data_IF_931171013810
#
_entry.id   IF_931171013810
#
_cell.length_a   1.000
_cell.length_b   1.000
_cell.length_c   1.000
_cell.angle_alpha   90.00
_cell.angle_beta   90.00
_cell.angle_gamma   90.00
#
_symmetry.space_group_name_H-M   'P 1'
#
loop_
_entity.id
_entity.type
_entity.pdbx_description
1 polymer ?
#
# COMPACT_ATOMS: atom_id res chain seq x y z
N UNK A 1 -15.45 24.43 17.34
CA UNK A 1 -15.77 24.02 16.13
C UNK A 1 -16.80 22.60 16.06
N UNK A 2 -17.48 22.46 16.28
CA UNK A 2 -18.92 21.42 16.63
C UNK A 2 -18.12 20.38 15.47
N UNK A 3 -17.78 19.16 15.85
CA UNK A 3 -16.96 17.82 15.24
C UNK A 3 -17.76 17.34 14.73
N UNK A 4 -18.86 18.13 13.80
CA UNK A 4 -19.33 17.30 12.76
C UNK A 4 -18.48 16.57 11.82
N UNK A 5 -18.34 15.40 11.15
CA UNK A 5 -18.20 14.54 10.30
C UNK A 5 -18.74 15.08 8.84
N UNK A 6 -18.54 15.82 8.08
CA UNK A 6 -18.74 15.78 6.70
C UNK A 6 -18.21 14.73 5.85
N UNK A 7 -19.09 14.01 5.14
CA UNK A 7 -18.66 12.81 4.03
C UNK A 7 -18.85 13.64 2.62
N UNK A 8 -17.43 13.89 1.79
CA UNK A 8 -17.33 14.63 0.78
C UNK A 8 -16.68 13.24 -0.14
N UNK A 9 -16.85 14.02 -1.40
CA UNK A 9 -16.42 13.16 -2.63
C UNK A 9 -16.10 14.40 -3.55
N UNK A 10 -14.88 14.62 -3.70
CA UNK A 10 -13.63 14.74 -4.24
C UNK A 10 -13.91 14.87 -5.82
N UNK A 11 -14.00 15.64 -6.37
CA UNK A 11 -14.10 15.31 -7.89
C UNK A 11 -12.75 14.58 -8.26
N UNK A 12 -12.73 13.66 -9.40
CA UNK A 12 -11.61 12.94 -9.58
C UNK A 12 -10.86 13.66 -11.22
N UNK A 13 -9.84 14.36 -11.07
CA UNK A 13 -9.58 14.80 -12.09
C UNK A 13 -8.69 13.18 -12.81
N UNK A 14 -8.09 12.70 -12.98
CA UNK A 14 -7.36 11.82 -13.33
C UNK A 14 -7.54 10.41 -12.70
N UNK A 15 -8.06 9.26 -13.81
CA UNK A 15 -7.97 7.76 -13.13
C UNK A 15 -7.23 6.64 -14.20
N UNK A 16 -6.51 6.41 -13.34
CA UNK A 16 -5.33 5.00 -13.55
C UNK A 16 -5.35 4.13 -13.08
N UNK A 17 -4.87 2.94 -13.13
CA UNK A 17 -4.57 1.58 -12.39
C UNK A 17 -3.15 1.22 -12.43
N UNK A 18 -2.16 2.58 -12.88
CA UNK A 18 -0.86 2.20 -12.35
C UNK A 18 -0.39 2.87 -10.88
N UNK A 19 0.25 2.90 -9.97
CA UNK A 19 0.55 3.28 -8.98
C UNK A 19 1.78 4.27 -9.22
N UNK A 20 2.45 3.80 -10.33
CA UNK A 20 3.10 4.99 -10.61
C UNK A 20 2.81 6.29 -11.64
N UNK A 21 1.91 5.81 -12.58
CA UNK A 21 1.31 6.91 -13.10
C UNK A 21 0.27 8.01 -12.10
N UNK A 22 -0.32 7.44 -11.28
CA UNK A 22 -0.86 8.20 -9.67
C UNK A 22 0.09 8.81 -8.84
N UNK A 23 1.03 8.32 -8.89
CA UNK A 23 2.23 9.22 -8.62
C UNK A 23 3.06 10.63 -9.28
N UNK A 24 2.78 10.26 -10.79
CA UNK A 24 4.09 11.34 -11.56
C UNK A 24 2.68 12.00 -11.35
N UNK A 25 0.97 11.95 -11.50
CA UNK A 25 -0.23 13.02 -11.67
C UNK A 25 -0.03 13.69 -10.52
N UNK A 26 0.25 13.34 -9.36
CA UNK A 26 0.30 13.82 -7.96
C UNK A 26 1.67 14.76 -8.07
N UNK A 27 2.98 14.68 -8.80
CA UNK A 27 3.70 15.64 -9.05
C UNK A 27 3.78 16.37 -9.94
N UNK A 28 2.89 16.24 -10.89
CA UNK A 28 2.31 17.10 -11.53
C UNK A 28 0.88 18.01 -11.15
N UNK A 29 0.65 18.02 -9.64
CA UNK A 29 -0.22 19.07 -9.29
C UNK A 29 -1.43 18.67 -9.72
N UNK A 30 -1.86 17.40 -10.22
CA UNK A 30 -3.60 17.34 -10.67
C UNK A 30 -3.99 16.63 -9.49
N UNK A 31 -4.03 16.53 -8.44
CA UNK A 31 -4.49 16.61 -6.81
C UNK A 31 -3.72 15.70 -5.65
N UNK A 32 -4.50 14.99 -4.82
CA UNK A 32 -4.47 14.25 -3.79
C UNK A 32 -4.39 12.81 -3.99
N UNK A 33 -3.53 12.26 -3.61
CA UNK A 33 -3.42 10.76 -3.67
C UNK A 33 -3.08 9.77 -2.53
N UNK A 34 -3.31 8.50 -2.58
CA UNK A 34 -3.20 7.47 -1.38
C UNK A 34 -2.45 6.28 -2.12
N UNK A 35 -1.54 6.60 -1.31
CA UNK A 35 -0.74 4.99 -2.15
C UNK A 35 0.35 4.76 -0.85
N UNK A 36 1.14 3.22 -1.00
CA UNK A 36 2.40 2.97 -0.26
C UNK A 36 3.30 3.81 0.02
N UNK A 37 3.57 3.75 1.17
CA UNK A 37 5.02 4.45 1.86
C UNK A 37 6.24 4.78 0.49
N UNK A 38 5.99 3.21 0.69
CA UNK A 38 7.29 2.86 -0.55
C UNK A 38 7.63 3.55 -2.06
N UNK A 39 6.40 4.39 -2.24
CA UNK A 39 5.99 4.59 -3.25
C UNK A 39 6.67 6.33 -3.35
N UNK A 40 6.22 7.17 -2.22
CA UNK A 40 6.36 8.31 -1.99
C UNK A 40 7.07 8.88 -1.03
N UNK A 41 7.84 8.24 0.18
CA UNK A 41 9.13 8.49 0.59
C UNK A 41 9.85 9.27 0.33
N UNK A 42 10.22 8.79 -0.90
CA UNK A 42 11.40 9.59 -1.67
C UNK A 42 11.47 11.12 -1.90
N UNK A 43 9.80 11.01 -2.86
CA UNK A 43 9.39 12.45 -2.96
C UNK A 43 9.03 13.28 -1.83
N UNK A 44 8.45 12.85 -0.58
CA UNK A 44 8.39 13.50 0.37
C UNK A 44 9.56 14.32 1.32
N UNK A 45 10.81 13.17 1.06
CA UNK A 45 11.61 13.56 1.41
C UNK A 45 12.08 15.15 0.53
N UNK A 46 12.39 14.85 -0.34
CA UNK A 46 12.53 15.91 -0.93
C UNK A 46 11.88 17.09 -0.87
N UNK A 47 10.80 16.98 -0.20
CA UNK A 47 9.77 18.09 -0.07
C UNK A 47 8.59 18.54 -1.71
N UNK A 48 9.20 16.98 -2.61
CA UNK A 48 7.89 17.17 -3.59
C UNK A 48 6.48 17.09 -3.41
N UNK A 49 6.40 16.02 -2.47
CA UNK A 49 5.36 15.85 -2.04
C UNK A 49 5.21 15.86 -0.53
N UNK A 50 3.87 16.29 0.37
CA UNK A 50 3.73 16.71 1.26
C UNK A 50 2.63 15.54 1.81
N UNK A 51 2.89 15.04 3.35
CA UNK A 51 2.05 13.91 3.84
C UNK A 51 1.14 14.73 4.39
N UNK A 52 0.04 14.85 3.85
CA UNK A 52 -1.49 14.87 4.64
C UNK A 52 -2.18 14.28 5.73
N UNK A 53 -3.13 15.03 6.70
CA UNK A 53 -3.68 14.03 7.61
C UNK A 53 -2.19 13.29 8.79
N UNK A 54 -0.98 13.85 9.15
CA UNK A 54 0.02 12.94 9.83
C UNK A 54 -0.58 12.24 10.92
N UNK A 55 -1.67 12.96 11.93
CA UNK A 55 -2.17 12.29 13.32
C UNK A 55 -3.13 10.58 12.73
N UNK A 56 -3.66 10.77 11.48
CA UNK A 56 -4.59 9.90 11.12
C UNK A 56 -3.61 8.43 10.52
N UNK A 57 -4.31 7.26 10.76
CA UNK A 57 -4.07 6.18 10.59
C UNK A 57 -4.77 5.64 9.62
N UNK A 58 -4.37 5.37 8.64
CA UNK A 58 -5.52 4.77 7.49
C UNK A 58 -5.22 3.32 7.59
N UNK A 59 -6.36 2.69 7.27
CA UNK A 59 -6.19 0.69 6.89
C UNK A 59 -4.87 0.37 6.63
N UNK A 60 -4.48 -0.29 7.00
CA UNK A 60 -3.39 -1.01 6.75
C UNK A 60 -4.07 -2.26 5.45
N UNK A 61 -3.30 -2.16 4.53
CA UNK A 61 -3.55 -3.10 3.44
C UNK A 61 -2.56 -4.21 3.28
N UNK A 62 -2.96 -5.54 3.78
CA UNK A 62 -2.01 -6.78 3.91
C UNK A 62 -1.42 -7.00 2.76
N UNK A 63 -0.47 -7.21 2.57
CA UNK A 63 0.45 -8.20 1.76
C UNK A 63 0.47 -9.14 1.76
N UNK A 64 0.60 -9.99 0.71
CA UNK A 64 0.52 -11.74 0.53
C UNK A 64 1.79 -12.34 -0.27
N UNK A 65 1.91 -13.41 0.20
CA UNK A 65 3.22 -14.17 -0.58
C UNK A 65 2.24 -15.02 -1.43
N UNK A 66 2.29 -15.43 -2.68
CA UNK A 66 1.54 -16.03 -3.31
C UNK A 66 2.59 -17.56 -3.81
N UNK A 67 2.66 -18.45 -3.13
CA UNK A 67 3.27 -19.42 -4.30
C UNK A 67 2.44 -20.52 -4.90
N UNK A 68 2.54 -21.35 -5.58
CA UNK A 68 2.02 -22.56 -5.79
C UNK A 68 2.10 -23.53 -4.80
N UNK A 69 1.14 -24.37 -4.19
CA UNK A 69 1.75 -25.28 -3.05
C UNK A 69 2.08 -26.07 -4.04
N UNK A 70 3.15 -27.03 -3.39
CA UNK A 70 3.86 -27.75 -4.40
C UNK A 70 4.15 -29.00 -3.52
N UNK A 71 3.67 -30.02 -3.56
CA UNK A 71 4.51 -31.27 -2.96
C UNK A 71 5.56 -31.51 -2.67
N UNK A 72 6.52 -31.07 -2.94
CA UNK A 72 8.02 -30.61 -3.01
C UNK A 72 8.63 -29.73 -2.96
N UNK A 73 8.31 -28.81 -1.92
CA UNK A 73 9.11 -27.32 -2.57
C UNK A 73 10.17 -27.47 -2.30
N UNK A 74 10.70 -26.50 -3.09
CA UNK A 74 12.76 -27.02 -3.25
C UNK A 74 13.38 -26.38 -1.86
N UNK A 75 14.76 -26.26 -1.95
CA UNK A 75 15.66 -25.94 -0.80
C UNK A 75 15.84 -24.20 -1.24
N UNK A 76 15.62 -23.68 -2.55
CA UNK A 76 15.86 -22.47 -3.09
C UNK A 76 14.50 -21.76 -2.67
N UNK A 77 13.12 -22.53 -3.08
CA UNK A 77 11.62 -21.64 -2.65
C UNK A 77 11.76 -21.54 -1.33
N UNK A 78 12.08 -22.44 -0.72
CA UNK A 78 11.51 -22.64 1.04
C UNK A 78 12.95 -21.12 1.61
N UNK A 79 13.91 -20.67 1.15
CA UNK A 79 14.78 -19.66 1.27
C UNK A 79 14.32 -18.87 1.40
N UNK A 80 13.82 -18.40 0.37
CA UNK A 80 13.35 -17.30 -1.13
C UNK A 80 12.19 -16.56 0.32
N UNK A 81 11.20 -17.66 0.36
CA UNK A 81 9.92 -17.48 1.44
C UNK A 81 10.67 -16.70 2.76
N UNK A 82 11.65 -17.60 3.25
CA UNK A 82 12.09 -17.44 4.45
C UNK A 82 12.97 -15.80 4.83
N UNK A 83 13.40 -15.27 3.89
CA UNK A 83 14.18 -14.66 3.56
C UNK A 83 12.90 -13.35 3.36
N UNK A 84 11.98 -13.61 2.18
CA UNK A 84 10.84 -12.74 2.28
C UNK A 84 10.13 -12.41 2.96
N UNK A 85 9.74 -13.45 4.72
CA UNK A 85 9.11 -13.47 5.60
C UNK A 85 9.79 -12.21 6.76
N UNK A 86 11.49 -12.56 6.97
CA UNK A 86 11.92 -12.20 7.47
C UNK A 86 11.70 -10.58 7.45
N UNK A 87 12.42 -10.15 5.77
CA UNK A 87 12.60 -8.75 5.40
C UNK A 87 11.56 -7.80 5.33
N UNK A 88 10.14 -8.51 4.91
CA UNK A 88 8.91 -7.87 4.81
C UNK A 88 7.46 -8.54 5.39
N UNK A 89 7.87 -9.83 6.59
CA UNK A 89 6.53 -10.27 7.06
C UNK A 89 6.44 -9.02 8.10
N UNK A 90 5.05 -8.83 8.33
CA UNK A 90 4.60 -7.80 9.64
C UNK A 90 4.96 -8.84 11.23
N UNK A 91 5.27 -8.30 11.99
CA UNK A 91 5.40 -8.67 13.04
C UNK A 91 3.95 -8.52 13.91
N UNK A 92 3.33 -9.71 13.77
CA UNK A 92 1.86 -10.21 13.73
C UNK A 92 1.04 -9.28 13.55
N UNK A 93 0.53 -9.05 11.77
CA UNK A 93 -0.94 -8.23 12.44
C UNK A 93 -1.44 -9.94 11.86
N UNK A 94 -2.49 -10.00 12.99
CA UNK A 94 -3.57 -11.23 12.74
C UNK A 94 -4.04 -11.64 10.59
N UNK A 95 -3.55 -12.74 10.59
CA UNK A 95 -3.92 -13.68 9.12
C UNK A 95 -5.03 -13.21 8.93
N UNK A 96 -5.20 -12.30 7.72
CA UNK A 96 -6.38 -11.46 6.92
C UNK A 96 -7.12 -12.91 6.76
N UNK A 97 -8.45 -13.01 7.15
CA UNK A 97 -9.87 -13.79 6.44
C UNK A 97 -9.28 -14.59 5.29
N UNK A 98 -8.91 -15.65 4.70
CA UNK A 98 -7.97 -16.39 3.02
C UNK A 98 -9.58 -16.15 2.03
N UNK A 99 -8.79 -15.38 1.02
CA UNK A 99 -9.95 -14.57 -0.41
C UNK A 99 -10.97 -16.05 -0.10
N UNK A 100 -12.60 -15.63 -0.47
CA UNK A 100 -13.80 -16.92 -0.50
C UNK A 100 -13.34 -17.47 -1.75
N UNK A 101 -13.47 -18.75 -2.03
CA UNK A 101 -13.39 -19.11 -3.40
C UNK A 101 -14.57 -18.62 -4.61
N UNK A 102 -14.22 -18.87 -5.28
CA UNK A 102 -15.26 -18.25 -6.50
C UNK A 102 -15.77 -19.00 -7.15
#
# INVERSE_FOLDING_TARGET
HDGEEVQVSPPRKVTVDSGQAVRVAALAGLGIVLQPRILLDPDVARGDLVRLFPDQRLAERPMWLIYCRDRRMTPRLRSFIAFTMATFGAATAEAPEPPRPA
#
